data_IF_274939892598
#
_entry.id   IF_274939892598
#
_cell.length_a   1.000
_cell.length_b   1.000
_cell.length_c   1.000
_cell.angle_alpha   90.00
_cell.angle_beta   90.00
_cell.angle_gamma   90.00
#
_symmetry.space_group_name_H-M   'P 1'
#
loop_
_entity.id
_entity.type
_entity.pdbx_description
1 polymer ?
#
# COMPACT_ATOMS: atom_id res chain seq x y z
N UNK A 1 15.64 -14.33 -17.03
CA UNK A 1 15.01 -15.75 -16.67
C UNK A 1 15.11 -17.04 -16.34
N UNK A 2 16.18 -16.81 -15.32
CA UNK A 2 17.15 -18.08 -15.10
C UNK A 2 16.44 -18.29 -13.57
N UNK A 3 15.64 -17.90 -12.92
CA UNK A 3 14.63 -18.17 -11.72
C UNK A 3 13.26 -18.97 -11.76
N UNK A 4 12.84 -19.69 -12.90
CA UNK A 4 12.00 -20.41 -13.04
C UNK A 4 11.68 -21.47 -12.74
N UNK A 5 11.30 -21.99 -12.02
CA UNK A 5 11.59 -23.89 -11.16
C UNK A 5 11.47 -24.50 -12.09
N UNK A 6 10.92 -24.53 -13.27
CA UNK A 6 10.66 -25.08 -14.59
C UNK A 6 11.89 -25.68 -15.56
N UNK A 7 12.42 -24.30 -15.18
CA UNK A 7 13.84 -24.45 -16.24
C UNK A 7 14.99 -25.19 -15.73
N UNK A 8 14.53 -25.11 -14.71
CA UNK A 8 15.89 -26.22 -13.76
C UNK A 8 15.87 -28.01 -14.04
N UNK A 9 14.41 -28.15 -14.07
CA UNK A 9 13.91 -29.58 -14.35
C UNK A 9 14.61 -29.82 -15.81
N UNK A 10 14.71 -28.96 -16.60
CA UNK A 10 14.87 -29.19 -18.46
C UNK A 10 16.59 -29.40 -18.11
N UNK A 11 17.14 -28.45 -17.22
CA UNK A 11 18.41 -28.64 -16.96
C UNK A 11 18.88 -29.89 -16.48
N UNK A 12 18.37 -30.49 -15.30
CA UNK A 12 18.47 -31.84 -14.63
C UNK A 12 18.54 -32.84 -15.45
N UNK A 13 17.44 -32.81 -16.52
CA UNK A 13 17.40 -34.20 -17.54
C UNK A 13 18.44 -34.03 -18.78
N UNK A 14 19.22 -33.10 -18.81
CA UNK A 14 20.47 -33.12 -19.60
C UNK A 14 21.65 -33.32 -19.13
N UNK A 15 21.58 -33.23 -17.82
CA UNK A 15 22.93 -33.35 -16.69
C UNK A 15 23.60 -34.69 -16.13
N UNK A 16 22.36 -35.92 -16.63
CA UNK A 16 22.04 -37.21 -15.59
C UNK A 16 23.56 -37.89 -16.21
N UNK A 17 24.71 -37.35 -16.66
CA UNK A 17 25.95 -38.18 -16.68
C UNK A 17 27.12 -37.92 -16.20
N UNK A 18 27.32 -37.42 -14.78
CA UNK A 18 28.37 -37.17 -14.12
C UNK A 18 28.11 -36.99 -12.29
N UNK A 19 28.40 -38.34 -11.91
CA UNK A 19 27.91 -38.00 -9.95
C UNK A 19 28.40 -36.91 -9.17
N UNK A 20 29.54 -35.94 -9.65
CA UNK A 20 30.10 -35.14 -9.03
C UNK A 20 28.97 -33.99 -9.23
N UNK A 21 28.98 -33.47 -10.51
CA UNK A 21 27.69 -31.91 -11.15
C UNK A 21 26.60 -32.72 -10.03
N UNK A 22 26.61 -33.73 -10.35
CA UNK A 22 24.71 -34.11 -8.92
C UNK A 22 24.65 -33.20 -7.64
N UNK A 23 25.83 -33.43 -6.94
CA UNK A 23 25.45 -32.85 -5.85
C UNK A 23 25.81 -31.31 -5.92
N UNK A 24 26.50 -30.84 -6.51
CA UNK A 24 26.05 -29.24 -6.47
C UNK A 24 25.33 -28.77 -6.61
N UNK A 25 24.34 -29.28 -8.08
CA UNK A 25 23.17 -28.92 -8.28
C UNK A 25 21.76 -29.03 -7.66
N UNK A 26 22.21 -30.39 -6.50
CA UNK A 26 21.15 -30.59 -5.30
C UNK A 26 21.16 -29.82 -4.29
N UNK A 27 22.85 -28.91 -4.14
CA UNK A 27 23.21 -28.34 -2.63
C UNK A 27 22.61 -26.72 -3.55
N UNK A 28 22.51 -26.28 -4.70
CA UNK A 28 21.56 -25.30 -5.12
C UNK A 28 20.53 -24.99 -5.07
N UNK A 29 19.93 -26.32 -5.55
CA UNK A 29 18.17 -26.45 -5.43
C UNK A 29 17.98 -26.26 -4.00
N UNK A 30 18.45 -26.88 -3.06
CA UNK A 30 18.08 -26.63 -1.33
C UNK A 30 18.43 -24.99 -1.01
N UNK A 31 19.38 -24.50 -1.31
CA UNK A 31 19.67 -22.95 -1.47
C UNK A 31 18.52 -22.20 -1.61
N UNK A 32 18.65 -22.28 -3.29
CA UNK A 32 17.20 -21.49 -3.79
C UNK A 32 15.50 -21.58 -2.85
N UNK A 33 15.64 -23.26 -2.68
CA UNK A 33 14.38 -23.20 -1.32
C UNK A 33 14.33 -22.63 -0.39
N UNK A 34 15.29 -22.61 0.21
CA UNK A 34 15.39 -21.66 1.55
C UNK A 34 15.30 -20.68 1.42
N UNK A 35 15.93 -19.73 0.40
CA UNK A 35 15.66 -18.42 0.32
C UNK A 35 14.24 -17.68 -0.46
N UNK A 36 13.83 -19.06 -1.21
CA UNK A 36 12.43 -18.45 -1.82
C UNK A 36 11.44 -18.24 -0.32
N UNK A 37 11.88 -19.58 0.54
CA UNK A 37 10.47 -19.88 1.38
C UNK A 37 11.13 -18.75 2.70
N UNK A 38 12.03 -18.11 3.17
CA UNK A 38 12.33 -16.94 3.75
C UNK A 38 11.73 -15.62 3.15
N UNK A 39 11.83 -15.34 1.74
CA UNK A 39 11.04 -13.90 1.00
C UNK A 39 10.22 -14.02 1.54
N UNK A 40 9.07 -15.49 0.82
CA UNK A 40 8.01 -15.72 1.21
C UNK A 40 7.64 -15.84 2.48
N UNK A 41 8.11 -15.99 3.38
CA UNK A 41 7.86 -15.73 4.97
C UNK A 41 8.14 -14.74 5.39
N UNK A 42 9.25 -13.75 5.10
CA UNK A 42 9.09 -11.73 5.44
C UNK A 42 8.02 -11.30 4.70
N UNK A 43 7.87 -12.13 3.17
CA UNK A 43 6.61 -11.45 2.60
C UNK A 43 5.20 -11.26 3.71
N UNK A 44 4.76 -12.76 3.55
CA UNK A 44 4.03 -12.62 4.54
C UNK A 44 3.75 -12.05 5.41
N UNK A 45 4.75 -11.93 6.85
CA UNK A 45 5.03 -10.77 7.84
C UNK A 45 4.78 -9.73 7.63
N UNK A 46 5.23 -9.14 6.57
CA UNK A 46 5.21 -7.39 5.89
C UNK A 46 3.58 -7.10 5.00
N UNK A 47 3.15 -8.33 4.74
CA UNK A 47 1.60 -8.10 4.23
C UNK A 47 0.48 -8.06 5.51
N UNK A 48 1.08 -8.95 6.78
CA UNK A 48 -0.05 -8.42 8.04
C UNK A 48 0.45 -7.64 8.47
N UNK A 49 1.55 -6.81 8.45
CA UNK A 49 1.97 -5.38 9.20
C UNK A 49 1.14 -4.63 8.38
N UNK A 50 0.87 -4.27 6.64
CA UNK A 50 0.42 -3.48 6.00
C UNK A 50 -0.71 -3.90 6.36
N UNK A 51 -1.37 -4.68 6.48
CA UNK A 51 -2.92 -4.74 6.55
C UNK A 51 -3.24 -4.20 7.98
N UNK A 52 -2.51 -4.34 9.17
CA UNK A 52 -2.67 -4.00 10.49
C UNK A 52 -2.58 -2.26 10.58
N UNK A 53 -1.17 -2.15 9.55
CA UNK A 53 -1.26 -0.63 9.44
C UNK A 53 -2.42 0.20 9.06
N UNK A 54 -2.93 -0.45 7.72
CA UNK A 54 -4.11 0.02 6.53
C UNK A 54 -5.78 0.13 7.54
N UNK A 55 -5.71 -0.52 8.97
CA UNK A 55 -6.91 -0.76 9.81
C UNK A 55 -6.35 0.72 10.63
N UNK A 56 -5.57 0.91 10.97
CA UNK A 56 -5.17 2.00 11.57
C UNK A 56 -5.42 3.31 11.17
N UNK A 57 -4.78 3.22 10.17
CA UNK A 57 -5.05 4.58 8.86
C UNK A 57 -6.55 4.67 9.04
N UNK A 58 -7.38 3.93 8.69
CA UNK A 58 -9.35 4.16 8.51
C UNK A 58 -9.27 4.52 9.45
N UNK A 59 -8.98 4.17 10.77
CA UNK A 59 -9.13 4.59 12.46
C UNK A 59 -9.31 5.79 12.47
N UNK A 60 -7.51 6.25 12.23
CA UNK A 60 -7.66 7.55 12.14
C UNK A 60 -7.79 9.03 11.03
N UNK A 61 -8.38 8.49 10.15
CA UNK A 61 -8.53 9.08 9.02
C UNK A 61 -10.35 8.93 9.25
N UNK A 62 -11.31 7.95 10.02
CA UNK A 62 -12.38 8.49 10.26
C UNK A 62 -12.53 9.42 11.63
N UNK A 63 -12.11 9.03 12.72
CA UNK A 63 -11.96 10.09 13.77
C UNK A 63 -11.49 11.51 13.23
N UNK A 64 -10.44 11.83 12.23
CA UNK A 64 -10.70 13.48 11.86
C UNK A 64 -11.09 13.93 11.01
N UNK A 65 -11.91 12.90 10.33
CA UNK A 65 -13.33 12.97 9.67
C UNK A 65 -14.41 13.79 10.64
N UNK A 66 -14.27 12.98 11.85
CA UNK A 66 -15.46 13.34 12.93
C UNK A 66 -15.28 14.88 13.33
N UNK A 67 -14.05 14.74 13.53
CA UNK A 67 -14.00 16.63 14.10
C UNK A 67 -13.92 17.61 13.60
N UNK A 68 -13.37 17.28 11.75
CA UNK A 68 -13.74 18.15 11.04
C UNK A 68 -14.69 18.85 10.99
N UNK A 69 -15.85 18.08 10.65
CA UNK A 69 -17.34 17.69 10.23
C UNK A 69 -17.97 18.67 11.57
N UNK A 70 -17.67 18.40 12.37
CA UNK A 70 -18.10 18.49 14.41
C UNK A 70 -17.26 20.12 14.26
N UNK A 71 -16.07 20.39 13.98
CA UNK A 71 -16.35 21.77 13.75
C UNK A 71 -16.23 22.81 12.78
N UNK A 72 -17.06 22.39 11.47
CA UNK A 72 -17.65 22.63 10.51
C UNK A 72 -19.21 22.65 10.63
N UNK A 73 -19.78 22.23 11.75
CA UNK A 73 -21.29 21.90 12.02
C UNK A 73 -22.19 23.02 10.89
N UNK A 74 -21.82 23.75 12.00
CA UNK A 74 -22.51 25.90 11.26
C UNK A 74 -22.91 25.74 9.69
N UNK A 75 -21.37 25.75 8.94
CA UNK A 75 -21.04 26.39 7.86
C UNK A 75 -22.16 24.68 6.83
N UNK A 76 -21.57 23.79 7.84
CA UNK A 76 -22.93 21.86 7.23
C UNK A 76 -24.31 22.66 7.26
N UNK A 77 -24.69 23.03 8.24
CA UNK A 77 -26.12 23.51 8.67
C UNK A 77 -26.96 24.36 7.72
N UNK A 78 -26.27 25.40 7.28
CA UNK A 78 -26.22 27.04 6.62
C UNK A 78 -26.35 26.16 4.94
N UNK A 79 -25.22 25.41 4.94
CA UNK A 79 -26.07 25.00 3.37
C UNK A 79 -26.86 23.99 3.04
N UNK A 80 -27.45 23.22 4.33
CA UNK A 80 -28.54 22.12 4.10
C UNK A 80 -29.55 23.05 4.11
N UNK A 81 -29.89 24.31 4.74
CA UNK A 81 -30.84 25.58 5.01
C UNK A 81 -31.14 25.81 3.45
N UNK A 82 -30.16 25.85 2.38
CA UNK A 82 -29.96 26.85 1.54
C UNK A 82 -30.39 25.80 0.26
N UNK A 83 -31.06 24.35 0.83
CA UNK A 83 -31.01 22.86 -0.21
C UNK A 83 -30.05 22.73 -0.69
N UNK A 84 -28.79 22.89 -0.01
CA UNK A 84 -27.58 21.99 -0.83
C UNK A 84 -27.95 20.35 -0.64
N UNK A 85 -27.20 19.63 -1.98
CA UNK A 85 -27.65 18.13 -1.76
C UNK A 85 -26.25 17.70 -0.79
N UNK A 86 -26.78 16.39 -0.74
CA UNK A 86 -25.87 15.57 0.29
C UNK A 86 -24.21 15.28 -0.42
N UNK A 87 -24.21 15.63 -1.46
CA UNK A 87 -23.34 15.14 -2.86
C UNK A 87 -22.24 16.46 -2.58
N UNK A 88 -23.01 17.55 -2.42
CA UNK A 88 -22.00 18.84 -2.50
C UNK A 88 -21.72 19.16 -1.09
N UNK A 89 -22.20 18.81 -0.03
CA UNK A 89 -21.51 18.67 0.81
C UNK A 89 -20.49 18.15 1.21
N UNK A 90 -20.66 16.69 0.71
CA UNK A 90 -18.95 16.05 1.26
C UNK A 90 -18.04 15.93 0.66
N UNK A 91 -18.49 16.75 -1.17
CA UNK A 91 -17.09 17.03 -2.15
C UNK A 91 -16.04 18.03 -1.43
N UNK A 92 -15.81 18.50 -0.42
CA UNK A 92 -14.94 19.56 -0.20
C UNK A 92 -13.69 18.65 0.85
N UNK A 93 -14.47 18.07 1.43
CA UNK A 93 -14.13 16.99 2.62
C UNK A 93 -13.63 15.85 2.27
N UNK A 94 -13.95 14.83 1.22
CA UNK A 94 -13.09 13.92 0.48
C UNK A 94 -12.25 14.52 -0.28
N UNK A 95 -12.64 15.88 -1.39
CA UNK A 95 -10.71 16.51 -1.86
C UNK A 95 -9.61 16.93 -0.93
N UNK A 96 -10.36 17.13 0.55
CA UNK A 96 -9.28 17.34 1.14
C UNK A 96 -8.28 16.31 1.75
N UNK A 97 -9.15 15.25 1.99
CA UNK A 97 -8.68 13.90 2.27
C UNK A 97 -7.83 13.66 1.11
N UNK A 98 -8.11 13.56 0.02
CA UNK A 98 -7.12 12.80 -1.13
C UNK A 98 -6.06 13.96 -1.68
N UNK A 99 -6.22 15.33 -1.36
CA UNK A 99 -5.10 15.79 -1.01
C UNK A 99 -4.17 15.71 0.06
N UNK A 100 -4.50 14.95 0.95
CA UNK A 100 -3.48 14.86 2.22
C UNK A 100 -3.14 13.15 1.73
N UNK A 101 -3.95 12.55 1.03
CA UNK A 101 -3.19 11.18 0.35
C UNK A 101 -2.06 11.05 -0.41
N UNK A 102 -2.49 12.24 -1.15
CA UNK A 102 -0.93 12.59 -2.12
C UNK A 102 0.53 12.63 -1.28
N UNK A 103 -0.33 14.28 -0.60
CA UNK A 103 1.26 14.63 0.33
C UNK A 103 1.78 13.35 0.91
N UNK A 104 1.14 12.00 1.74
CA UNK A 104 1.31 11.57 2.11
C UNK A 104 2.26 10.27 0.98
N UNK A 105 1.39 9.60 -0.25
CA UNK A 105 2.52 9.48 -0.69
C UNK A 105 4.01 10.27 -1.51
N UNK A 106 3.54 11.24 -1.87
CA UNK A 106 5.16 11.68 -1.65
C UNK A 106 6.27 11.88 -0.56
N UNK A 107 5.78 11.52 0.47
CA UNK A 107 6.80 11.40 1.45
C UNK A 107 6.82 9.99 1.36
N UNK A 108 6.12 9.38 1.61
CA UNK A 108 6.53 7.46 1.34
C UNK A 108 7.33 7.53 0.26
N UNK A 109 7.08 8.17 -0.68
CA UNK A 109 7.90 8.09 -2.06
C UNK A 109 9.09 8.21 -1.91
N UNK A 110 9.44 9.50 -1.37
CA UNK A 110 10.70 10.18 -0.54
C UNK A 110 11.90 9.48 0.69
N UNK A 111 10.92 9.11 1.26
CA UNK A 111 11.67 7.24 2.45
C UNK A 111 12.10 6.08 1.88
N UNK A 112 11.06 5.70 0.72
CA UNK A 112 11.41 4.91 -0.13
C UNK A 112 12.82 4.54 -0.80
N UNK A 113 12.81 6.08 -1.50
CA UNK A 113 14.16 6.61 -2.51
C UNK A 113 15.58 6.79 -1.22
N UNK A 114 15.42 6.93 -0.14
CA UNK A 114 16.29 7.53 0.89
C UNK A 114 16.70 6.12 1.31
N UNK A 115 15.98 4.78 1.65
CA UNK A 115 16.11 3.39 1.83
C UNK A 115 16.79 2.85 0.81
N UNK A 116 16.33 2.89 -0.41
CA UNK A 116 17.13 2.08 -1.72
C UNK A 116 18.55 3.06 -1.34
N UNK A 117 18.72 4.19 -1.72
CA UNK A 117 19.94 5.23 -1.68
C UNK A 117 21.17 4.72 -0.40
N UNK A 118 20.40 4.41 0.51
CA UNK A 118 21.16 3.71 1.59
C UNK A 118 21.72 1.96 1.17
N UNK A 119 20.57 1.68 0.79
CA UNK A 119 21.32 0.30 0.36
C UNK A 119 22.01 -0.15 -0.57
N UNK A 120 21.85 0.88 -1.70
CA UNK A 120 23.05 0.99 -3.33
C UNK A 120 24.62 1.16 -2.52
N UNK A 121 24.50 2.40 -1.12
CA UNK A 121 25.72 2.79 -0.61
C UNK A 121 27.00 1.15 -0.08
N UNK A 122 25.44 0.69 0.81
CA UNK A 122 25.92 -0.51 1.60
C UNK A 122 26.34 -1.84 0.48
N UNK A 123 25.63 -1.70 0.02
CA UNK A 123 25.61 -3.31 -1.68
C UNK A 123 26.25 -3.23 -2.86
N UNK A 124 27.75 -2.77 -2.90
CA UNK A 124 28.39 -3.62 -3.96
C UNK A 124 27.50 -4.74 -5.31
N UNK A 125 27.11 -3.68 -6.09
CA UNK A 125 26.40 -4.47 -6.96
C UNK A 125 24.58 -4.71 -6.72
N UNK A 126 24.47 -3.77 -6.02
CA UNK A 126 22.87 -3.17 -5.60
C UNK A 126 22.02 -2.93 -7.09
N UNK A 127 23.13 -2.17 -7.94
CA UNK A 127 22.62 -1.40 -9.83
C UNK A 127 21.85 -2.85 -10.35
N UNK A 128 22.96 -4.06 -10.10
CA UNK A 128 22.31 -5.08 -10.97
C UNK A 128 21.13 -5.44 -10.59
N UNK A 129 20.76 -5.58 -9.36
CA UNK A 129 19.56 -6.52 -9.39
C UNK A 129 18.20 -5.60 -9.13
N UNK A 130 18.48 -4.37 -8.72
CA UNK A 130 17.53 -2.83 -9.05
C UNK A 130 17.11 -2.48 -10.31
N UNK A 131 16.42 -3.03 -11.36
CA UNK A 131 16.21 -1.94 -12.29
C UNK A 131 15.27 -0.57 -12.02
N UNK A 132 15.66 0.21 -13.03
CA UNK A 132 14.86 1.79 -12.80
C UNK A 132 13.84 1.34 -12.95
N UNK A 133 13.28 0.31 -14.36
CA UNK A 133 11.92 -0.06 -14.26
C UNK A 133 10.95 -0.32 -13.91
N UNK A 134 11.17 -1.16 -12.71
CA UNK A 134 11.03 -1.82 -11.24
C UNK A 134 10.69 -0.96 -10.31
N UNK A 135 11.32 0.29 -9.93
CA UNK A 135 11.01 1.20 -9.39
C UNK A 135 9.93 2.19 -9.57
N UNK A 136 10.27 2.41 -10.61
CA UNK A 136 8.97 3.57 -11.09
C UNK A 136 7.56 2.65 -11.24
N UNK A 137 7.68 1.30 -11.51
CA UNK A 137 6.45 0.70 -11.42
C UNK A 137 6.02 0.77 -10.15
N UNK A 138 6.87 0.40 -8.79
CA UNK A 138 6.88 0.12 -7.45
C UNK A 138 6.29 1.91 -6.84
N UNK A 139 6.31 3.09 -7.67
CA UNK A 139 6.39 4.44 -7.22
C UNK A 139 5.12 4.92 -7.74
N UNK A 140 4.53 4.52 -8.95
CA UNK A 140 3.20 4.43 -9.61
C UNK A 140 2.16 3.66 -8.61
N UNK A 141 2.41 2.25 -7.95
CA UNK A 141 1.64 1.84 -7.30
C UNK A 141 1.33 2.64 -5.72
N UNK A 142 2.60 3.15 -5.16
CA UNK A 142 2.73 3.70 -3.94
C UNK A 142 1.37 5.09 -3.71
N UNK A 143 1.56 5.31 -5.21
CA UNK A 143 0.77 6.86 -5.57
C UNK A 143 -0.60 5.96 -5.68
N UNK A 144 -0.92 5.66 -6.59
CA UNK A 144 -2.05 4.97 -6.70
C UNK A 144 -3.00 4.34 -5.80
N UNK A 145 -2.07 3.25 -4.38
CA UNK A 145 -2.67 3.20 -3.21
C UNK A 145 -2.60 4.06 -2.49
N UNK A 146 -2.20 5.07 -2.00
CA UNK A 146 -2.40 6.19 -1.56
C UNK A 146 -3.73 6.88 -1.79
N UNK A 147 -3.65 7.09 -2.99
CA UNK A 147 -4.72 7.97 -3.37
C UNK A 147 -6.25 7.07 -3.07
N UNK A 148 -6.26 5.99 -3.49
CA UNK A 148 -7.15 4.71 -3.43
C UNK A 148 -7.71 4.83 -1.71
N UNK A 149 -6.96 4.29 -1.07
CA UNK A 149 -6.98 4.54 0.45
C UNK A 149 -7.49 5.16 1.00
N UNK A 150 -7.20 6.51 0.73
CA UNK A 150 -7.90 7.57 1.69
C UNK A 150 -9.12 8.50 0.74
N UNK A 151 -9.29 7.85 -0.64
CA UNK A 151 -10.49 8.55 -1.28
C UNK A 151 -11.41 7.20 -0.65
N UNK A 152 -11.31 6.00 -0.67
CA UNK A 152 -12.40 5.34 -0.25
C UNK A 152 -12.89 5.46 1.60
N UNK A 153 -11.31 5.87 2.51
CA UNK A 153 -11.89 5.82 3.73
C UNK A 153 -12.68 7.19 3.84
N UNK A 154 -11.94 8.12 3.24
CA UNK A 154 -12.88 9.58 3.15
C UNK A 154 -14.53 9.21 2.71
N UNK A 155 -14.78 8.62 1.90
CA UNK A 155 -16.01 7.93 1.27
C UNK A 155 -16.36 7.78 2.44
N UNK A 156 -16.56 6.45 2.83
CA UNK A 156 -16.88 5.83 4.12
C UNK A 156 -17.41 6.62 4.92
N UNK A 157 -16.17 7.08 5.54
CA UNK A 157 -15.96 8.02 6.89
C UNK A 157 -17.46 9.12 7.01
N UNK A 158 -17.02 9.88 5.69
CA UNK A 158 -17.96 11.09 5.67
C UNK A 158 -19.44 10.62 5.54
N UNK A 159 -19.71 9.65 4.67
CA UNK A 159 -21.47 8.88 4.62
C UNK A 159 -21.86 8.23 5.64
N UNK A 160 -20.98 7.77 6.49
CA UNK A 160 -21.24 7.52 8.09
C UNK A 160 -22.06 8.39 9.00
N UNK A 161 -20.53 9.48 8.69
CA UNK A 161 -21.29 10.90 9.72
C UNK A 161 -22.59 11.87 9.13
N UNK A 162 -22.88 11.68 8.14
CA UNK A 162 -24.25 12.37 7.31
C UNK A 162 -24.76 11.41 7.40
N UNK A 163 -24.95 10.36 7.64
CA UNK A 163 -26.35 9.42 7.68
C UNK A 163 -26.70 9.80 9.49
N UNK A 164 -25.68 9.39 10.65
CA UNK A 164 -26.12 10.00 11.88
C UNK A 164 -26.75 10.58 12.35
N UNK A 165 -26.22 12.43 11.35
CA UNK A 165 -26.91 13.75 12.07
C UNK A 165 -28.28 13.79 10.94
N UNK A 166 -29.21 12.54 10.14
CA UNK A 166 -30.02 12.52 10.20
C UNK A 166 -30.84 12.10 11.69
N UNK A 167 -30.68 10.75 12.35
CA UNK A 167 -31.59 10.48 13.18
C UNK A 167 -31.86 11.11 14.76
N UNK A 168 -30.42 11.57 14.70
CA UNK A 168 -30.78 13.31 16.11
C UNK A 168 -31.67 13.86 15.84
N UNK A 169 -32.65 14.53 14.51
CA UNK A 169 -33.31 15.61 14.65
C UNK A 169 -34.92 14.00 15.06
N UNK A 170 -34.52 13.57 15.41
CA UNK A 170 -36.18 12.86 15.67
C UNK A 170 -36.36 12.84 16.86
N UNK A 171 -35.50 13.11 17.92
CA UNK A 171 -35.59 12.76 19.25
C UNK A 171 -35.78 14.51 19.83
N UNK A 172 -36.08 15.41 19.68
CA UNK A 172 -37.21 16.94 20.02
C UNK A 172 -38.91 16.80 19.99
#
# INVERSE_FOLDING_TARGET
DYAHPDSLQWIEKGLNKGTTAIDEIVYQKDLLKMVNDNIRRIGLILLCLAIVLMIISFALISNTIRLTAYSKRFIIHTMKLVGATPGFIRKPFILSNIVNGIIAAFVAIGMLTGCVYYLMSEIDNFYTLVSIQSLMMVYVIVLLLGITITAISSYFAVNRYIRMDRDDLYYV
#
